data_IF_353274819507
#
_entry.id   IF_353274819507
#
_cell.length_a   1.000
_cell.length_b   1.000
_cell.length_c   1.000
_cell.angle_alpha   90.00
_cell.angle_beta   90.00
_cell.angle_gamma   90.00
#
_symmetry.space_group_name_H-M   'P 1'
#
loop_
_entity.id
_entity.type
_entity.pdbx_description
1 polymer ?
#
# COMPACT_ATOMS: atom_id res chain seq x y z
N UNK A 1 18.81 1.22 -9.32
CA UNK A 1 18.69 0.91 -7.87
C UNK A 1 18.00 1.95 -7.51
N UNK A 2 17.85 3.28 -7.96
CA UNK A 2 17.38 4.56 -6.73
C UNK A 2 15.97 4.61 -6.48
N UNK A 3 15.05 3.76 -7.32
CA UNK A 3 13.78 4.43 -7.13
C UNK A 3 13.18 3.86 -5.71
N UNK A 4 13.71 2.96 -5.34
CA UNK A 4 13.32 1.93 -4.04
C UNK A 4 13.43 2.86 -2.57
N UNK A 5 14.43 4.17 -2.60
CA UNK A 5 14.54 4.70 -1.50
C UNK A 5 13.66 5.98 -0.90
N UNK A 6 12.71 6.62 -1.96
CA UNK A 6 12.10 7.80 -1.88
C UNK A 6 11.80 8.12 -0.68
N UNK A 7 10.71 7.20 0.64
CA UNK A 7 10.22 7.76 1.55
C UNK A 7 11.20 7.54 2.79
N UNK A 8 11.79 6.57 2.83
CA UNK A 8 12.73 6.21 4.16
C UNK A 8 13.74 7.76 3.45
N UNK A 9 14.56 7.66 2.49
CA UNK A 9 15.45 8.56 1.81
C UNK A 9 14.90 9.93 2.08
N UNK A 10 13.38 10.27 1.84
CA UNK A 10 13.23 11.82 2.49
C UNK A 10 13.76 12.22 4.23
N UNK A 11 13.67 10.92 5.08
CA UNK A 11 13.51 10.81 6.36
C UNK A 11 14.99 11.15 6.47
N UNK A 12 15.51 10.11 5.84
CA UNK A 12 17.34 9.92 6.48
C UNK A 12 18.40 11.69 5.60
N UNK A 13 17.28 11.98 4.30
CA UNK A 13 17.96 13.06 3.62
C UNK A 13 17.87 14.76 4.48
N UNK A 14 16.42 14.45 5.31
CA UNK A 14 15.75 15.83 5.53
C UNK A 14 16.51 15.75 7.05
N UNK A 15 16.42 15.06 7.63
CA UNK A 15 17.18 15.01 9.33
C UNK A 15 16.11 15.53 9.99
N UNK A 16 16.80 16.26 10.80
CA UNK A 16 15.84 17.42 11.99
C UNK A 16 15.14 17.99 10.98
N UNK A 17 14.93 18.34 9.64
CA UNK A 17 13.87 18.87 9.09
C UNK A 17 12.96 18.18 8.56
N UNK A 18 13.07 16.83 8.66
CA UNK A 18 11.94 16.46 8.35
C UNK A 18 10.89 16.14 9.37
N UNK A 19 11.26 15.83 10.56
CA UNK A 19 10.62 15.93 11.82
C UNK A 19 9.36 17.10 12.03
N UNK A 20 7.86 16.47 11.92
CA UNK A 20 6.62 17.66 12.30
C UNK A 20 6.12 17.39 11.27
N UNK A 21 6.70 16.36 10.14
CA UNK A 21 6.48 16.49 8.82
C UNK A 21 4.87 15.78 8.47
N UNK A 22 3.60 16.48 7.93
CA UNK A 22 2.44 15.43 7.85
C UNK A 22 1.91 15.52 6.73
N UNK A 23 1.79 14.48 6.09
CA UNK A 23 1.36 13.30 4.87
C UNK A 23 0.41 12.64 4.90
N UNK A 24 -0.57 12.48 3.92
CA UNK A 24 -1.00 11.13 3.89
C UNK A 24 -0.65 10.21 2.86
N UNK A 25 -0.19 8.92 3.85
CA UNK A 25 0.39 7.74 2.85
C UNK A 25 0.22 6.54 3.14
N UNK A 26 0.31 5.71 2.25
CA UNK A 26 -0.15 4.00 2.33
C UNK A 26 0.59 3.14 3.63
N UNK A 27 -0.43 2.62 3.97
CA UNK A 27 -0.25 2.19 5.84
C UNK A 27 0.70 0.99 5.56
N UNK A 28 1.74 0.88 4.54
CA UNK A 28 3.00 0.16 4.44
C UNK A 28 4.12 1.13 5.86
N UNK A 29 4.17 1.69 5.49
CA UNK A 29 5.25 2.60 6.38
C UNK A 29 4.54 2.02 8.15
N UNK A 30 3.33 1.94 8.18
CA UNK A 30 2.94 1.76 10.14
C UNK A 30 2.29 0.72 9.78
N UNK A 31 2.81 -0.37 8.88
CA UNK A 31 2.14 -1.67 9.38
C UNK A 31 2.01 -2.03 10.55
N UNK A 32 2.76 -2.43 11.22
CA UNK A 32 3.50 -3.00 12.62
C UNK A 32 2.17 -2.24 13.89
N UNK A 33 2.20 -1.19 13.35
CA UNK A 33 1.05 -0.16 14.33
C UNK A 33 -0.30 -0.08 14.71
N UNK A 34 -0.88 -0.68 13.09
CA UNK A 34 -2.27 -0.94 12.83
C UNK A 34 -2.49 -2.18 13.88
N UNK A 35 -4.18 -2.02 14.46
CA UNK A 35 -5.26 -2.70 15.05
C UNK A 35 -4.75 -4.46 14.26
N UNK A 36 -5.06 -5.52 14.86
CA UNK A 36 -4.43 -6.33 14.49
C UNK A 36 -5.79 -6.86 13.51
N UNK A 37 -7.03 -6.42 14.16
CA UNK A 37 -8.26 -6.74 13.02
C UNK A 37 -8.77 -5.70 11.84
N UNK A 38 -7.40 -5.24 11.71
CA UNK A 38 -7.30 -4.07 10.46
C UNK A 38 -7.16 -5.25 9.04
N UNK A 39 -8.34 -5.18 8.13
CA UNK A 39 -8.35 -5.57 6.91
C UNK A 39 -6.96 -6.07 6.38
N UNK A 40 -5.97 -4.78 5.74
CA UNK A 40 -4.95 -4.72 5.53
C UNK A 40 -3.54 -5.14 5.99
N UNK A 41 -4.03 -5.53 7.58
CA UNK A 41 -2.68 -5.78 8.36
C UNK A 41 -2.22 -7.00 7.90
N UNK A 42 -2.42 -7.99 7.27
CA UNK A 42 -1.87 -9.37 7.24
C UNK A 42 -1.20 -9.46 5.95
N UNK A 43 -1.83 -8.46 4.96
CA UNK A 43 -0.90 -8.47 3.79
C UNK A 43 0.25 -7.26 3.44
N UNK A 44 -0.07 -6.38 4.47
CA UNK A 44 1.07 -5.45 4.61
C UNK A 44 1.96 -6.32 5.54
N UNK A 45 2.09 -7.12 6.45
CA UNK A 45 3.21 -7.43 7.51
C UNK A 45 3.98 -8.54 6.61
N UNK A 46 2.78 -9.40 5.91
CA UNK A 46 3.72 -10.24 5.19
C UNK A 46 4.40 -10.04 3.80
N UNK A 47 3.77 -8.98 2.71
CA UNK A 47 4.35 -8.39 2.20
C UNK A 47 5.95 -6.88 2.47
N UNK A 48 6.01 -6.57 3.33
CA UNK A 48 7.10 -6.25 4.04
C UNK A 48 8.43 -7.40 4.53
N UNK A 49 7.72 -8.47 5.36
CA UNK A 49 8.91 -9.36 5.66
C UNK A 49 9.36 -10.18 4.79
N UNK A 50 8.41 -10.43 3.69
CA UNK A 50 9.23 -11.68 2.40
C UNK A 50 10.00 -10.50 1.59
N UNK A 51 9.78 -8.69 1.25
CA UNK A 51 10.67 -8.19 0.93
C UNK A 51 12.20 -7.65 1.73
N UNK A 52 11.41 -7.89 2.95
CA UNK A 52 13.07 -7.15 3.73
C UNK A 52 13.52 -8.58 3.82
N UNK A 53 13.48 -9.65 4.07
CA UNK A 53 14.24 -11.12 4.19
C UNK A 53 14.64 -11.69 2.65
N UNK A 54 13.87 -11.07 1.76
CA UNK A 54 15.00 -11.62 0.81
C UNK A 54 15.42 -10.47 0.33
N UNK A 55 15.69 -9.26 0.65
CA UNK A 55 16.53 -8.30 -0.08
C UNK A 55 17.56 -7.37 0.83
N UNK A 56 17.39 -8.07 2.07
CA UNK A 56 18.24 -7.15 2.90
C UNK A 56 17.80 -5.22 3.53
N UNK A 57 16.78 -4.88 2.57
CA UNK A 57 16.57 -3.81 2.70
C UNK A 57 15.64 -3.19 3.57
N UNK A 58 14.81 -2.01 3.58
CA UNK A 58 13.50 -2.18 3.92
C UNK A 58 12.61 -1.80 3.01
N UNK A 59 11.08 -1.90 3.34
CA UNK A 59 10.58 -2.51 2.33
C UNK A 59 10.05 -0.71 1.91
N UNK A 60 9.64 -0.61 0.86
CA UNK A 60 8.87 0.89 -0.03
C UNK A 60 7.75 0.79 -0.11
N UNK A 61 7.06 1.76 -0.52
CA UNK A 61 5.22 2.18 -0.92
C UNK A 61 5.16 1.70 -2.27
N UNK A 62 6.65 1.66 -3.15
CA UNK A 62 6.55 1.59 -4.82
C UNK A 62 6.83 0.42 -5.38
N UNK A 63 7.14 -0.54 -3.93
CA UNK A 63 7.39 -2.19 -4.43
C UNK A 63 5.86 -2.53 -4.20
N UNK A 64 5.16 -2.33 -3.36
CA UNK A 64 3.64 -2.55 -2.96
C UNK A 64 2.84 -2.23 -4.31
N UNK A 65 2.83 -1.19 -4.82
CA UNK A 65 2.47 -1.30 -5.97
C UNK A 65 2.56 -1.93 -7.07
N UNK A 66 3.49 -2.12 -7.31
CA UNK A 66 3.97 -3.48 -8.02
C UNK A 66 3.68 -4.44 -7.81
N UNK A 67 3.72 -4.69 -6.54
CA UNK A 67 2.64 -6.30 -5.79
C UNK A 67 1.27 -6.26 -5.86
N UNK A 68 0.75 -5.60 -5.93
CA UNK A 68 -1.09 -5.18 -5.95
C UNK A 68 -1.03 -5.35 -7.39
N UNK A 69 -0.47 -4.42 -8.20
CA UNK A 69 -0.77 -4.26 -9.87
C UNK A 69 -0.71 -6.12 -10.49
N UNK A 70 0.26 -6.80 -10.24
CA UNK A 70 0.64 -7.77 -10.30
C UNK A 70 -0.30 -8.97 -10.07
N UNK A 71 -0.33 -8.69 -8.58
CA UNK A 71 -1.59 -9.51 -7.84
C UNK A 71 -2.97 -9.59 -8.69
N UNK A 72 -3.75 -8.37 -8.94
CA UNK A 72 -4.56 -8.48 -9.40
C UNK A 72 -4.64 -9.04 -10.59
N UNK A 73 -3.77 -8.73 -11.77
CA UNK A 73 -3.35 -9.62 -12.52
C UNK A 73 -3.09 -11.19 -13.15
N UNK A 74 -2.62 -11.47 -11.59
CA UNK A 74 -2.44 -13.06 -11.80
C UNK A 74 -4.00 -13.67 -11.31
N UNK A 75 -4.94 -12.72 -10.46
CA UNK A 75 -6.39 -12.98 -10.13
C UNK A 75 -7.28 -13.36 -11.18
N UNK A 76 -7.10 -11.96 -11.86
CA UNK A 76 -7.84 -12.18 -13.05
C UNK A 76 -7.54 -13.13 -14.18
N UNK A 77 -6.48 -13.73 -14.40
CA UNK A 77 -5.85 -14.54 -15.42
C UNK A 77 -5.89 -15.96 -14.74
N UNK A 78 -5.93 -16.05 -13.68
CA UNK A 78 -6.48 -17.73 -13.33
C UNK A 78 -8.31 -17.58 -13.25
N UNK A 79 -8.60 -16.44 -13.16
CA UNK A 79 -10.02 -16.73 -13.18
C UNK A 79 -10.64 -16.70 -14.65
N UNK A 80 -10.30 -15.87 -15.51
CA UNK A 80 -10.59 -16.16 -16.66
C UNK A 80 -9.97 -16.28 -18.04
N UNK A 81 -8.63 -16.92 -17.43
CA UNK A 81 -7.64 -16.94 -18.63
C UNK A 81 -7.28 -15.69 -19.48
N UNK A 82 -6.39 -15.86 -19.90
CA UNK A 82 -5.57 -14.73 -21.09
C UNK A 82 -6.43 -14.04 -22.16
N UNK A 83 -7.57 -13.55 -21.64
CA UNK A 83 -8.24 -12.13 -22.20
C UNK A 83 -8.67 -11.14 -21.92
N UNK A 84 -7.93 -10.44 -22.99
CA UNK A 84 -7.88 -9.06 -22.43
C UNK A 84 -9.32 -8.33 -22.11
N UNK A 85 -10.49 -8.39 -23.01
CA UNK A 85 -12.06 -8.34 -22.60
C UNK A 85 -12.60 -8.73 -20.84
N UNK A 86 -12.14 -9.90 -20.96
CA UNK A 86 -12.58 -10.77 -19.43
C UNK A 86 -12.06 -10.15 -18.40
N UNK A 87 -10.31 -10.08 -18.85
CA UNK A 87 -9.99 -9.63 -17.30
C UNK A 87 -9.92 -8.08 -17.08
N UNK A 88 -10.29 -7.53 -18.15
CA UNK A 88 -11.03 -6.12 -17.49
C UNK A 88 -12.63 -6.55 -16.85
N UNK A 89 -13.59 -7.03 -17.44
CA UNK A 89 -14.56 -7.37 -17.16
C UNK A 89 -14.52 -7.84 -15.26
N UNK A 90 -13.81 -9.01 -15.52
CA UNK A 90 -13.34 -9.21 -14.07
C UNK A 90 -13.06 -8.27 -13.17
N UNK A 91 -11.94 -7.65 -13.58
CA UNK A 91 -11.28 -6.25 -12.28
C UNK A 91 -12.50 -5.48 -12.19
N UNK A 92 -13.29 -5.35 -12.89
CA UNK A 92 -14.46 -4.54 -12.54
C UNK A 92 -15.66 -4.80 -11.52
N UNK A 93 -15.06 -6.19 -11.84
CA UNK A 93 -16.06 -6.90 -10.52
C UNK A 93 -15.60 -6.73 -9.05
N UNK A 94 -13.99 -6.18 -8.91
CA UNK A 94 -13.48 -6.30 -7.46
C UNK A 94 -13.79 -5.21 -6.86
N UNK A 95 -14.94 -5.59 -6.34
CA UNK A 95 -15.90 -4.62 -5.51
C UNK A 95 -16.75 -5.09 -4.27
N UNK A 96 -16.59 -4.01 -3.31
CA UNK A 96 -17.74 -4.66 -1.90
C UNK A 96 -17.03 -6.01 -1.19
N UNK A 97 -18.24 -6.95 -1.04
CA UNK A 97 -17.68 -8.43 -1.05
C UNK A 97 -16.30 -8.61 -1.41
N UNK A 98 -16.35 -8.28 -2.52
CA UNK A 98 -15.12 -9.09 -3.52
C UNK A 98 -13.80 -8.02 -3.79
N UNK A 99 -14.16 -6.94 -2.99
CA UNK A 99 -12.68 -5.91 -3.15
C UNK A 99 -11.59 -6.57 -3.35
N UNK A 100 -10.56 -6.48 -3.57
CA UNK A 100 -9.18 -6.65 -3.29
C UNK A 100 -8.06 -5.52 -2.63
N UNK A 101 -8.15 -6.93 -1.74
CA UNK A 101 -7.21 -6.25 -0.12
C UNK A 101 -5.69 -5.57 -0.62
N UNK A 102 -5.52 -4.52 -1.20
CA UNK A 102 -3.94 -4.99 -1.54
C UNK A 102 -2.67 -3.93 -0.26
N UNK A 103 -2.07 -3.70 -0.67
CA UNK A 103 -0.91 -2.56 0.13
C UNK A 103 -0.87 -1.36 -0.15
N UNK A 104 -1.54 -1.00 -1.04
CA UNK A 104 -1.76 0.42 -1.33
C UNK A 104 -3.24 0.87 -1.25
N UNK A 105 -4.29 0.02 -0.50
CA UNK A 105 -5.59 0.14 0.09
C UNK A 105 -6.69 -1.18 -0.24
N UNK A 106 -7.23 -1.12 0.07
CA UNK A 106 -8.78 -2.01 -0.02
C UNK A 106 -9.50 -1.66 -1.83
N UNK A 107 -8.76 -1.80 -2.98
CA UNK A 107 -9.55 -1.72 -3.73
C UNK A 107 -10.59 -2.42 -4.42
N UNK A 108 -11.69 -1.29 -4.42
CA UNK A 108 -13.06 -1.09 -5.06
C UNK A 108 -13.39 -0.36 -6.73
N UNK A 109 -12.82 -1.60 -7.42
CA UNK A 109 -12.61 -0.71 -8.38
C UNK A 109 -14.20 -1.11 -9.37
N UNK A 110 -14.33 -0.43 -10.51
CA UNK A 110 -15.76 -0.30 -10.92
C UNK A 110 -15.63 -0.11 -12.79
N UNK A 111 -16.79 -0.37 -13.16
CA UNK A 111 -16.55 0.07 -14.82
C UNK A 111 -16.79 1.33 -15.01
N UNK A 112 -16.65 2.57 -13.72
CA UNK A 112 -16.54 4.11 -13.86
C UNK A 112 -15.41 4.66 -13.10
N UNK A 113 -14.74 3.66 -12.58
CA UNK A 113 -13.56 3.64 -11.42
C UNK A 113 -12.57 2.66 -11.32
N UNK A 114 -11.91 2.60 -12.69
CA UNK A 114 -10.13 2.01 -12.43
C UNK A 114 -9.27 2.12 -11.23
N UNK A 115 -9.65 3.49 -10.37
CA UNK A 115 -8.76 3.37 -9.79
C UNK A 115 -8.99 2.16 -8.18
N UNK A 116 -10.37 2.77 -7.94
CA UNK A 116 -10.99 2.17 -6.70
C UNK A 116 -10.10 2.43 -5.30
N UNK A 117 -9.82 3.46 -5.21
CA UNK A 117 -9.30 3.96 -3.86
C UNK A 117 -9.85 4.72 -3.68
N UNK A 118 -10.43 5.51 -2.59
CA UNK A 118 -10.47 6.64 -1.68
C UNK A 118 -9.70 7.27 -0.68
N UNK A 119 -10.23 8.14 0.29
CA UNK A 119 -9.54 8.62 1.16
C UNK A 119 -9.14 8.02 2.01
N UNK A 120 -9.77 6.74 1.96
CA UNK A 120 -9.77 5.66 3.32
C UNK A 120 -8.32 5.06 3.12
N UNK A 121 -8.08 4.79 1.91
CA UNK A 121 -6.86 3.86 1.96
C UNK A 121 -5.53 4.37 2.06
N UNK A 122 -6.06 6.14 3.07
CA UNK A 122 -4.33 7.16 3.54
C UNK A 122 -4.67 6.95 5.46
N UNK A 123 -3.66 6.90 5.75
CA UNK A 123 -3.60 7.39 7.34
C UNK A 123 -2.78 8.52 7.11
N UNK A 124 -3.01 9.11 7.56
CA UNK A 124 -2.26 10.57 8.54
C UNK A 124 -1.15 10.46 8.52
N UNK A 125 0.45 10.49 8.42
CA UNK A 125 1.25 10.13 9.16
C UNK A 125 1.97 11.18 9.36
N UNK A 126 2.86 10.89 9.98
CA UNK A 126 3.61 12.46 10.75
C UNK A 126 5.29 11.47 11.04
N UNK A 127 6.50 12.37 11.31
CA UNK A 127 7.81 12.10 11.51
C UNK A 127 8.26 12.64 12.97
N UNK A 128 8.47 11.20 13.43
CA UNK A 128 8.53 11.96 14.70
C UNK A 128 10.15 10.58 14.98
N UNK A 129 11.08 11.87 15.59
CA UNK A 129 12.16 11.03 15.85
C UNK A 129 13.26 10.47 14.72
N UNK A 130 12.88 10.92 13.62
CA UNK A 130 13.65 10.07 12.78
C UNK A 130 12.69 8.81 12.10
N UNK A 131 11.43 9.01 12.39
CA UNK A 131 10.47 7.56 12.53
C UNK A 131 8.89 7.57 11.98
N UNK A 132 8.20 7.42 10.78
CA UNK A 132 7.12 7.32 10.76
C UNK A 132 6.19 6.77 11.83
N UNK A 133 4.94 7.35 12.30
CA UNK A 133 4.17 7.27 13.33
C UNK A 133 3.13 7.90 12.80
N UNK A 134 1.48 7.18 13.07
CA UNK A 134 0.21 7.96 12.72
C UNK A 134 -0.01 9.10 13.33
N UNK A 135 -0.55 9.99 12.71
CA UNK A 135 -0.63 11.29 12.76
C UNK A 135 -1.52 11.48 13.97
N UNK A 136 -1.46 11.39 15.57
CA UNK A 136 -2.51 12.01 16.64
C UNK A 136 -2.88 13.75 16.54
N UNK A 137 -4.44 14.50 16.38
CA UNK A 137 -4.15 15.34 16.06
C UNK A 137 -4.32 15.93 18.25
N UNK A 138 -3.23 16.73 18.70
CA UNK A 138 -3.53 16.64 20.17
C UNK A 138 -4.45 17.62 20.74
N UNK A 139 -5.78 16.86 21.31
CA UNK A 139 -6.78 17.65 21.84
C UNK A 139 -6.75 18.79 22.35
#
# INVERSE_FOLDING_TARGET
ADALRVIDGHVEQGGEAANGTIFPAGRLLVADLLEDDHPQKKVLVTYKKDYESKYGEKVSTFGGHAYDALMLAVEALKAVGPDSAKIRDYLETRNGKNAFIGTAGIFNITDKDHCGLDKNAFELITVKDGKFVPFKKEK
#
